data_IF_801345365648
#
_entry.id   IF_801345365648
#
_cell.length_a   1.000
_cell.length_b   1.000
_cell.length_c   1.000
_cell.angle_alpha   90.00
_cell.angle_beta   90.00
_cell.angle_gamma   90.00
#
_symmetry.space_group_name_H-M   'P 1'
#
loop_
_entity.id
_entity.type
_entity.pdbx_description
1 polymer ?
#
# COMPACT_ATOMS: atom_id res chain seq x y z
N UNK A 1 1.73 -6.22 25.90
CA UNK A 1 0.20 -6.52 25.58
C UNK A 1 0.66 -6.03 24.13
N UNK A 2 -0.08 -6.95 23.51
CA UNK A 2 0.32 -6.98 21.88
C UNK A 2 -0.49 -5.53 21.74
N UNK A 3 0.47 -5.27 20.35
CA UNK A 3 0.15 -3.78 19.53
C UNK A 3 -0.69 -3.62 18.55
N UNK A 4 -1.45 -3.12 18.19
CA UNK A 4 -2.26 -3.02 17.02
C UNK A 4 -2.10 -1.70 15.92
N UNK A 5 -1.83 -1.49 14.72
CA UNK A 5 -2.11 -0.23 14.16
C UNK A 5 -3.74 -0.25 13.57
N UNK A 6 -4.31 0.75 13.12
CA UNK A 6 -5.03 1.27 12.48
C UNK A 6 -4.89 2.24 11.26
N UNK A 7 -4.99 2.23 10.35
CA UNK A 7 -4.90 2.81 9.09
C UNK A 7 -5.89 2.80 8.37
N UNK A 8 -6.61 4.09 8.79
CA UNK A 8 -7.95 4.44 8.19
C UNK A 8 -7.90 5.29 6.92
N UNK A 9 -9.08 5.22 6.13
CA UNK A 9 -9.33 6.12 4.73
C UNK A 9 -10.10 7.54 5.63
N UNK A 10 -9.40 8.50 5.82
CA UNK A 10 -10.01 9.43 6.88
C UNK A 10 -10.98 10.49 5.62
N UNK A 11 -11.26 10.04 4.40
CA UNK A 11 -12.00 10.64 3.99
C UNK A 11 -13.26 10.00 3.62
N UNK A 12 -13.27 8.77 4.04
CA UNK A 12 -14.44 7.97 4.19
C UNK A 12 -15.02 8.08 5.73
N UNK A 13 -16.64 8.63 6.02
CA UNK A 13 -16.82 8.76 7.29
C UNK A 13 -17.09 7.65 7.65
N UNK A 14 -17.75 6.43 7.02
CA UNK A 14 -17.58 5.18 7.61
C UNK A 14 -16.40 4.11 8.06
N UNK A 15 -15.58 4.92 7.47
CA UNK A 15 -13.96 4.06 7.87
C UNK A 15 -13.92 4.70 9.24
N UNK A 16 -14.20 5.63 9.70
CA UNK A 16 -13.64 6.40 10.63
C UNK A 16 -14.66 6.23 11.88
N UNK A 17 -16.23 5.96 11.95
CA UNK A 17 -16.90 5.53 12.55
C UNK A 17 -16.49 3.53 12.91
N UNK A 18 -16.37 3.00 11.38
CA UNK A 18 -15.56 1.39 11.79
C UNK A 18 -14.47 1.86 12.98
N UNK A 19 -13.52 2.93 12.14
CA UNK A 19 -12.18 2.70 13.27
C UNK A 19 -12.83 2.45 14.65
N UNK A 20 -13.49 3.46 15.20
CA UNK A 20 -13.42 4.15 16.44
C UNK A 20 -14.47 2.63 17.16
N UNK A 21 -14.96 1.90 16.45
CA UNK A 21 -15.59 0.97 17.42
C UNK A 21 -14.18 -0.13 17.44
N UNK A 22 -13.55 -0.31 16.16
CA UNK A 22 -12.49 -1.28 16.60
C UNK A 22 -11.44 -0.73 17.71
N UNK A 23 -11.06 -0.03 17.44
CA UNK A 23 -10.14 0.49 18.76
C UNK A 23 -10.90 0.62 19.89
N UNK A 24 -12.41 1.09 20.15
CA UNK A 24 -13.14 0.66 21.88
C UNK A 24 -13.05 -1.12 22.24
N UNK A 25 -13.31 -1.84 21.25
CA UNK A 25 -13.48 -3.30 21.63
C UNK A 25 -11.65 -3.45 21.90
N UNK A 26 -10.81 -3.39 20.85
CA UNK A 26 -9.35 -3.96 21.19
C UNK A 26 -9.07 -3.56 22.47
N UNK A 27 -8.90 -1.85 23.07
CA UNK A 27 -8.69 -1.60 23.83
C UNK A 27 -9.23 -2.15 25.10
N UNK A 28 -10.30 -2.31 25.07
CA UNK A 28 -11.01 -2.99 26.27
C UNK A 28 -10.83 -4.64 26.31
N UNK A 29 -10.14 -4.86 25.10
CA UNK A 29 -9.51 -6.47 25.40
C UNK A 29 -8.40 -6.43 26.31
N UNK A 30 -7.50 -5.25 26.42
CA UNK A 30 -5.89 -5.09 26.42
C UNK A 30 -5.16 -4.74 25.34
N UNK A 31 -5.52 -4.37 24.41
CA UNK A 31 -4.44 -4.15 23.33
C UNK A 31 -4.44 -2.66 23.52
N UNK A 32 -3.04 -2.62 22.87
CA UNK A 32 -2.54 -1.18 22.66
C UNK A 32 -3.11 -0.85 21.31
N UNK A 33 -3.46 0.28 20.98
CA UNK A 33 -3.62 0.66 19.42
C UNK A 33 -3.28 2.20 19.24
N UNK A 34 -2.76 1.95 18.18
CA UNK A 34 -2.15 2.81 17.52
C UNK A 34 -2.76 3.40 15.95
N UNK A 35 -3.09 4.78 15.82
CA UNK A 35 -4.19 5.00 14.53
C UNK A 35 -2.93 6.21 13.46
N UNK A 36 -3.38 5.38 12.26
CA UNK A 36 -2.62 6.79 11.51
C UNK A 36 -3.95 6.76 9.80
N UNK A 37 -3.42 8.06 9.54
CA UNK A 37 -4.34 8.11 8.14
C UNK A 37 -3.41 6.85 7.17
N UNK A 38 -4.43 6.78 5.89
CA UNK A 38 -3.87 5.74 4.93
C UNK A 38 -3.43 7.46 4.25
N UNK A 39 -3.67 8.51 4.24
CA UNK A 39 -3.18 9.76 3.10
C UNK A 39 -1.85 9.77 3.44
N UNK A 40 -1.46 9.51 5.06
CA UNK A 40 0.19 9.67 5.71
C UNK A 40 1.22 9.56 4.82
N UNK A 41 1.19 8.53 3.29
CA UNK A 41 2.15 8.52 2.79
C UNK A 41 2.23 9.18 1.61
N UNK A 42 1.40 10.00 1.40
CA UNK A 42 1.46 11.00 0.20
C UNK A 42 2.03 11.81 0.71
N UNK A 43 3.92 11.43 0.10
CA UNK A 43 5.03 12.80 0.17
C UNK A 43 4.89 13.48 -1.77
N UNK A 44 4.16 14.52 -1.44
CA UNK A 44 4.50 15.33 -2.90
C UNK A 44 5.65 15.43 -3.14
N UNK A 45 6.14 14.31 -3.97
CA UNK A 45 7.90 14.35 -5.09
C UNK A 45 7.64 15.55 -5.60
N UNK A 46 8.85 16.80 -5.12
CA UNK A 46 9.59 17.65 -6.08
C UNK A 46 10.23 17.03 -7.43
N UNK A 47 9.67 16.85 -8.39
CA UNK A 47 9.71 16.34 -9.70
C UNK A 47 10.96 17.27 -9.66
N UNK A 48 12.45 16.77 -9.95
CA UNK A 48 13.50 17.51 -10.34
C UNK A 48 14.11 17.23 -12.35
N UNK A 49 12.30 16.69 -12.51
CA UNK A 49 12.50 16.61 -13.98
C UNK A 49 11.62 17.14 -14.53
N UNK A 50 11.17 17.88 -15.27
CA UNK A 50 10.17 18.69 -15.76
C UNK A 50 9.25 17.86 -16.91
N UNK A 51 9.95 16.72 -17.27
CA UNK A 51 8.91 15.85 -18.63
C UNK A 51 8.78 14.66 -17.99
N UNK A 52 9.42 14.59 -16.63
CA UNK A 52 8.61 13.07 -15.95
C UNK A 52 7.56 13.65 -14.32
N UNK A 53 6.47 12.57 -15.05
CA UNK A 53 4.95 13.23 -13.64
C UNK A 53 5.38 12.04 -12.92
N UNK A 54 6.17 11.85 -11.74
CA UNK A 54 6.31 10.29 -11.20
C UNK A 54 5.14 10.59 -9.87
N UNK A 55 4.52 9.80 -10.53
CA UNK A 55 3.20 9.00 -9.18
C UNK A 55 3.51 7.87 -7.97
N UNK A 56 4.16 8.42 -7.06
CA UNK A 56 4.15 7.19 -6.19
C UNK A 56 4.01 7.68 -4.55
N UNK A 57 4.29 6.74 -3.78
CA UNK A 57 3.96 6.88 -2.53
C UNK A 57 5.70 6.55 -1.67
N UNK A 58 6.15 7.88 -1.42
CA UNK A 58 7.43 6.92 -0.92
C UNK A 58 7.07 6.15 0.47
N UNK A 59 7.85 5.22 1.29
CA UNK A 59 7.78 4.09 2.31
C UNK A 59 7.61 4.99 3.60
N UNK A 60 6.77 5.69 4.04
CA UNK A 60 6.82 6.24 5.17
C UNK A 60 6.18 5.51 6.35
N UNK A 61 6.46 4.94 7.28
CA UNK A 61 6.33 4.48 8.68
C UNK A 61 5.69 5.42 9.48
N UNK A 62 4.06 5.12 9.95
CA UNK A 62 3.73 6.33 10.79
C UNK A 62 4.03 6.29 11.49
N UNK A 63 4.16 7.48 12.12
CA UNK A 63 4.56 7.57 13.19
C UNK A 63 3.81 6.53 14.86
N UNK A 64 4.83 6.32 15.69
CA UNK A 64 4.19 5.12 16.94
C UNK A 64 4.22 4.00 16.02
N UNK A 65 4.44 3.74 14.81
CA UNK A 65 3.93 2.16 14.08
C UNK A 65 5.57 1.79 14.46
N UNK A 66 5.73 0.20 14.45
CA UNK A 66 7.23 -0.20 14.64
C UNK A 66 6.84 -2.16 15.02
N UNK A 67 7.93 -2.76 14.81
CA UNK A 67 7.99 -3.62 14.77
C UNK A 67 7.43 -4.67 16.11
N UNK A 68 6.99 -3.99 16.82
CA UNK A 68 6.74 -4.52 17.82
C UNK A 68 5.08 -4.99 17.82
N UNK A 69 4.31 -4.26 16.68
CA UNK A 69 2.81 -4.47 16.38
C UNK A 69 2.54 -6.02 15.79
N UNK A 70 1.69 -6.46 16.13
CA UNK A 70 1.18 -7.84 15.41
C UNK A 70 0.54 -7.67 14.39
N UNK A 71 0.13 -6.80 14.10
CA UNK A 71 -0.78 -6.23 12.86
C UNK A 71 -1.31 -4.86 12.79
N UNK A 72 -1.49 -4.87 11.66
CA UNK A 72 -2.54 -3.68 11.64
C UNK A 72 -3.25 -3.70 10.53
N UNK A 73 -4.74 -3.15 11.21
CA UNK A 73 -5.96 -2.89 10.50
C UNK A 73 -6.26 -2.03 9.50
N UNK A 74 -6.51 -2.07 8.43
CA UNK A 74 -6.67 -1.27 7.34
C UNK A 74 -7.92 -1.27 6.68
N UNK A 75 -8.78 0.06 7.26
CA UNK A 75 -9.65 0.42 6.96
C UNK A 75 -10.67 1.51 5.57
N UNK A 76 -10.66 0.93 4.71
CA UNK A 76 -10.85 1.72 3.47
C UNK A 76 -11.06 0.48 2.09
N UNK A 77 -11.14 0.91 0.90
CA UNK A 77 -10.94 0.07 -0.29
C UNK A 77 -9.65 -0.13 -0.56
N UNK A 78 -9.70 -0.68 -1.92
CA UNK A 78 -8.08 -1.32 -2.75
C UNK A 78 -7.19 0.21 -2.64
N UNK A 79 -7.32 0.83 -2.85
CA UNK A 79 -6.30 2.29 -2.74
C UNK A 79 -5.60 2.54 -1.51
N UNK A 80 -6.35 2.46 -0.50
CA UNK A 80 -6.36 2.31 0.97
C UNK A 80 -5.59 1.16 0.88
N UNK A 81 -5.89 -0.05 0.93
CA UNK A 81 -4.83 -1.64 1.24
C UNK A 81 -3.47 -1.08 0.61
N UNK A 82 -3.10 -0.76 -0.82
CA UNK A 82 -2.23 -0.15 -1.15
C UNK A 82 -0.80 0.78 -0.52
N UNK A 83 -2.03 1.89 0.06
CA UNK A 83 -1.16 2.86 0.55
C UNK A 83 -0.81 2.08 2.19
N UNK A 84 -1.59 1.50 2.61
CA UNK A 84 -1.17 0.73 4.29
C UNK A 84 -0.26 0.00 3.68
N UNK A 85 0.02 -0.98 2.76
CA UNK A 85 1.26 -1.81 2.55
C UNK A 85 2.52 -0.84 2.19
N UNK A 86 2.31 0.09 1.59
CA UNK A 86 3.73 0.87 1.61
C UNK A 86 4.05 1.23 3.19
N UNK A 87 3.54 1.38 3.67
CA UNK A 87 3.18 2.24 5.37
C UNK A 87 3.65 0.97 6.11
N UNK A 88 3.39 0.29 5.69
CA UNK A 88 3.78 -1.51 6.62
C UNK A 88 4.82 -2.70 6.49
N UNK A 89 5.10 -2.43 4.96
CA UNK A 89 5.98 -3.56 4.41
C UNK A 89 7.29 -3.32 4.83
N UNK A 90 7.94 -1.94 5.36
CA UNK A 90 9.45 -1.71 5.54
C UNK A 90 9.45 -1.91 6.73
N UNK A 91 8.86 -1.70 7.75
CA UNK A 91 8.49 -2.82 9.33
C UNK A 91 8.01 -4.18 9.41
N UNK A 92 7.82 -4.61 8.09
CA UNK A 92 7.04 -6.01 8.05
C UNK A 92 5.86 -6.76 8.95
N UNK A 93 4.92 -5.10 9.37
CA UNK A 93 3.92 -5.44 9.96
C UNK A 93 3.13 -6.28 8.96
N UNK A 94 2.19 -6.98 9.32
CA UNK A 94 1.21 -8.22 8.39
C UNK A 94 -0.54 -6.60 8.42
N UNK A 95 -1.19 -7.10 7.33
CA UNK A 95 -2.22 -6.06 7.51
C UNK A 95 -3.34 -7.29 7.12
N UNK A 96 -4.21 -6.44 7.52
CA UNK A 96 -6.11 -7.33 7.99
C UNK A 96 -6.56 -6.26 7.24
N UNK A 97 -7.45 -6.39 5.90
CA UNK A 97 -7.80 -5.61 5.25
C UNK A 97 -9.69 -5.62 5.28
N UNK A 98 -10.11 -4.31 6.22
CA UNK A 98 -11.72 -4.60 5.94
C UNK A 98 -12.48 -3.67 5.50
N UNK A 99 -13.24 -3.59 3.78
CA UNK A 99 -13.70 -2.89 3.04
C UNK A 99 -14.65 -1.89 3.68
N UNK A 100 -14.77 -0.73 3.75
CA UNK A 100 -15.97 0.10 4.00
C UNK A 100 -16.82 1.05 3.02
N UNK A 101 -16.49 0.14 1.81
CA UNK A 101 -17.47 0.56 0.67
C UNK A 101 -17.35 -0.53 -0.43
N UNK A 102 -17.46 0.02 -1.93
CA UNK A 102 -17.60 -1.25 -3.00
C UNK A 102 -16.64 -2.45 -2.69
N UNK A 103 -17.25 -2.62 -3.32
CA UNK A 103 -16.45 -4.28 -3.53
C UNK A 103 -14.86 -4.37 -4.48
N UNK A 104 -14.16 -4.92 -4.02
CA UNK A 104 -12.56 -4.67 -3.80
C UNK A 104 -12.31 -5.95 -4.53
N UNK A 105 -10.77 -5.81 -4.94
CA UNK A 105 -10.02 -7.15 -4.94
C UNK A 105 -8.79 -7.40 -4.01
N UNK A 106 -8.84 -6.20 -2.76
CA UNK A 106 -7.11 -6.98 -2.02
C UNK A 106 -8.09 -6.57 -0.30
N UNK A 107 -9.06 -6.60 -0.46
CA UNK A 107 -9.90 -6.71 0.83
C UNK A 107 -10.24 -8.43 1.38
N UNK A 108 -9.71 -8.50 2.84
CA UNK A 108 -9.84 -9.68 3.65
C UNK A 108 -11.08 -10.03 3.97
N UNK A 109 -11.58 -9.06 4.52
CA UNK A 109 -13.11 -8.75 5.15
C UNK A 109 -13.68 -7.97 4.92
N UNK A 110 -15.34 -7.93 4.76
CA UNK A 110 -16.27 -6.83 4.99
C UNK A 110 -16.68 -6.44 6.25
N UNK A 111 -17.80 -5.06 6.01
CA UNK A 111 -18.39 -4.97 7.28
C UNK A 111 -19.29 -5.69 8.20
N UNK A 112 -20.09 -6.73 7.38
CA UNK A 112 -20.82 -7.57 7.60
C UNK A 112 -19.85 -8.45 8.76
N UNK A 113 -18.83 -9.16 8.22
CA UNK A 113 -17.91 -9.59 8.75
C UNK A 113 -17.13 -9.36 9.73
N UNK A 114 -16.86 -7.78 10.59
CA UNK A 114 -16.65 -7.03 11.13
C UNK A 114 -16.41 -7.76 12.37
N UNK A 115 -17.32 -8.51 12.98
CA UNK A 115 -17.81 -9.05 14.80
C UNK A 115 -16.41 -10.25 14.45
N UNK A 116 -16.18 -11.29 13.16
CA UNK A 116 -16.05 -12.19 13.57
C UNK A 116 -14.27 -12.28 12.89
N UNK A 117 -14.05 -10.89 11.88
CA UNK A 117 -12.68 -10.64 11.95
C UNK A 117 -12.10 -10.52 13.27
N UNK A 118 -12.80 -9.08 13.93
CA UNK A 118 -12.56 -9.24 15.37
C UNK A 118 -11.98 -9.90 16.41
N UNK A 119 -13.18 -11.16 16.45
CA UNK A 119 -12.73 -12.72 17.17
C UNK A 119 -11.30 -12.99 16.63
N UNK A 120 -11.34 -13.15 15.31
CA UNK A 120 -9.68 -14.08 15.11
C UNK A 120 -8.84 -13.19 15.42
N UNK A 121 -8.54 -11.62 14.68
CA UNK A 121 -7.66 -10.64 15.93
C UNK A 121 -7.47 -11.26 17.02
N UNK A 122 -8.90 -11.01 18.22
CA UNK A 122 -8.33 -10.92 19.65
C UNK A 122 -7.92 -12.45 19.66
N UNK A 123 -8.40 -13.63 19.44
CA UNK A 123 -7.67 -15.02 19.49
C UNK A 123 -6.65 -15.21 18.61
N UNK A 124 -5.57 -14.36 18.08
CA UNK A 124 -4.50 -14.55 17.38
C UNK A 124 -4.85 -16.05 16.20
N UNK A 125 -5.89 -16.47 15.91
CA UNK A 125 -6.19 -17.35 14.88
C UNK A 125 -6.34 -17.09 13.24
N UNK A 126 -5.03 -16.50 12.75
CA UNK A 126 -5.21 -16.21 11.68
C UNK A 126 -4.13 -16.87 10.86
N UNK A 127 -3.73 -16.52 9.79
CA UNK A 127 -2.49 -17.37 9.07
C UNK A 127 -2.04 -15.89 8.18
N UNK A 128 -0.80 -15.55 7.85
CA UNK A 128 -0.25 -15.03 6.72
C UNK A 128 0.07 -15.21 5.76
N UNK A 129 -0.80 -14.74 4.92
CA UNK A 129 0.02 -14.81 3.11
C UNK A 129 0.34 -13.76 3.16
N UNK A 130 2.27 -14.44 2.51
CA UNK A 130 3.06 -13.66 2.11
C UNK A 130 3.15 -12.74 0.80
N UNK A 131 3.15 -11.72 0.25
CA UNK A 131 3.50 -11.02 -0.88
C UNK A 131 4.54 -10.51 -1.69
N UNK A 132 4.69 -10.57 -2.51
CA UNK A 132 6.00 -10.14 -2.98
C UNK A 132 5.72 -8.54 -3.24
N UNK A 133 6.92 -7.40 -3.37
CA UNK A 133 6.62 -6.24 -3.62
C UNK A 133 7.57 -5.82 -4.48
N UNK A 134 7.10 -5.37 -5.14
CA UNK A 134 8.27 -4.24 -6.82
C UNK A 134 8.66 -3.29 -6.30
N UNK A 135 10.24 -3.04 -6.45
CA UNK A 135 10.88 -2.07 -5.83
C UNK A 135 11.31 -1.25 -7.19
N UNK A 136 10.89 0.05 -7.30
CA UNK A 136 10.57 0.29 -8.70
C UNK A 136 11.99 2.21 -8.39
N UNK A 137 12.55 1.94 -9.27
CA UNK A 137 13.36 2.92 -9.07
C UNK A 137 13.99 3.62 -10.34
N UNK A 138 13.96 5.05 -10.33
CA UNK A 138 14.69 5.95 -11.65
C UNK A 138 15.60 6.70 -11.97
N UNK A 139 16.29 6.13 -12.43
CA UNK A 139 18.04 6.48 -12.85
C UNK A 139 17.79 7.37 -13.93
N UNK A 140 19.04 8.39 -13.51
CA UNK A 140 19.63 9.32 -15.01
C UNK A 140 20.85 9.24 -14.60
N UNK A 141 21.61 8.44 -15.74
CA UNK A 141 22.80 7.96 -15.63
C UNK A 141 23.06 7.61 -14.46
N UNK A 142 23.94 7.42 -13.24
CA UNK A 142 24.54 7.05 -12.40
C UNK A 142 23.44 7.31 -10.70
N UNK A 143 22.48 8.26 -11.01
CA UNK A 143 21.93 8.98 -10.38
C UNK A 143 20.32 8.24 -9.91
N UNK A 144 20.42 7.97 -8.82
CA UNK A 144 18.53 7.20 -8.28
C UNK A 144 18.15 8.71 -8.37
N UNK A 145 17.05 9.22 -9.04
CA UNK A 145 15.97 9.86 -8.81
C UNK A 145 14.88 10.03 -8.04
N UNK A 146 14.28 8.60 -8.19
CA UNK A 146 12.80 8.49 -7.30
C UNK A 146 13.47 6.77 -7.24
N UNK A 147 12.49 6.26 -6.02
CA UNK A 147 12.45 4.80 -5.81
C UNK A 147 11.16 5.24 -4.84
N UNK A 148 10.28 3.77 -4.91
CA UNK A 148 9.00 3.58 -4.47
C UNK A 148 8.86 1.54 -4.52
N UNK A 149 8.01 1.49 -3.06
CA UNK A 149 7.30 0.10 -3.46
C UNK A 149 6.07 0.41 -4.04
N UNK A 150 6.00 -1.32 -5.10
CA UNK A 150 4.70 -0.98 -5.54
C UNK A 150 4.05 -2.79 -4.94
N UNK A 151 2.71 -2.89 -4.71
CA UNK A 151 2.22 -4.26 -4.12
C UNK A 151 1.61 -4.88 -5.29
N UNK A 152 1.20 -4.52 -6.27
CA UNK A 152 0.65 -4.93 -7.94
C UNK A 152 1.39 -4.43 -9.27
N UNK A 153 1.88 -3.45 -9.56
CA UNK A 153 2.29 -3.09 -10.69
C UNK A 153 2.77 -1.75 -10.43
N UNK A 154 3.99 -1.46 -11.69
CA UNK A 154 4.43 -0.76 -12.17
C UNK A 154 4.01 0.04 -13.93
N UNK A 155 3.22 1.44 -13.76
CA UNK A 155 2.66 1.53 -15.41
C UNK A 155 4.07 2.94 -14.99
N UNK A 156 4.19 3.11 -16.68
CA UNK A 156 5.34 4.09 -17.16
C UNK A 156 4.45 4.25 -18.61
N UNK A 157 3.80 5.20 -18.38
CA UNK A 157 3.15 5.87 -19.82
C UNK A 157 3.62 6.97 -20.50
N UNK A 158 3.21 7.70 -21.75
CA UNK A 158 3.62 8.79 -21.83
C UNK A 158 1.94 9.81 -21.81
N UNK A 159 2.24 10.75 -22.11
CA UNK A 159 1.34 12.09 -21.67
C UNK A 159 0.42 11.65 -22.58
N UNK A 160 -1.09 12.02 -22.22
CA UNK A 160 -2.13 12.37 -23.44
C UNK A 160 -1.25 13.04 -24.45
N UNK A 161 -1.72 13.11 -25.48
CA UNK A 161 -1.41 14.28 -26.71
C UNK A 161 0.33 13.96 -27.62
N UNK A 162 0.89 13.22 -26.82
CA UNK A 162 2.11 13.10 -26.78
C UNK A 162 2.24 12.30 -27.91
N UNK A 163 3.55 12.02 -28.93
CA UNK A 163 3.72 11.08 -29.78
C UNK A 163 4.20 9.57 -29.10
N UNK A 164 4.39 8.57 -29.79
CA UNK A 164 3.95 7.06 -29.09
C UNK A 164 5.96 7.33 -28.65
N UNK A 165 6.32 6.36 -27.49
CA UNK A 165 7.31 6.62 -26.80
C UNK A 165 7.95 5.18 -27.62
N UNK A 166 9.44 5.51 -27.52
CA UNK A 166 10.06 4.13 -27.71
C UNK A 166 10.60 3.91 -26.58
N UNK A 167 10.91 2.57 -26.44
CA UNK A 167 11.24 1.64 -25.08
C UNK A 167 12.50 0.71 -25.79
N UNK A 168 13.60 0.55 -24.72
CA UNK A 168 14.53 -0.47 -24.78
C UNK A 168 14.51 -1.50 -23.65
N UNK A 169 13.65 -2.17 -23.44
CA UNK A 169 13.55 -3.18 -22.54
C UNK A 169 14.19 -4.38 -22.11
N UNK A 170 15.42 -4.19 -20.91
CA UNK A 170 15.86 -5.59 -20.79
C UNK A 170 15.69 -6.29 -19.28
N UNK A 171 15.51 -7.72 -19.63
CA UNK A 171 15.18 -8.24 -18.48
C UNK A 171 15.98 -9.29 -18.29
N UNK A 172 16.72 -9.81 -17.23
CA UNK A 172 18.01 -10.05 -16.79
C UNK A 172 18.82 -10.22 -17.62
N UNK A 173 19.55 -11.14 -18.31
CA UNK A 173 20.84 -11.40 -18.94
C UNK A 173 20.12 -11.14 -20.36
N UNK A 174 18.87 -11.22 -20.66
CA UNK A 174 18.81 -11.01 -22.00
C UNK A 174 19.04 -10.05 -22.62
N UNK A 175 19.35 -10.35 -24.21
CA UNK A 175 19.63 -8.92 -25.25
C UNK A 175 17.93 -8.05 -25.15
N UNK A 176 18.66 -6.52 -24.90
CA UNK A 176 17.41 -5.58 -25.01
C UNK A 176 16.38 -5.65 -26.26
N UNK A 177 15.04 -5.24 -26.04
CA UNK A 177 14.49 -5.51 -27.00
C UNK A 177 13.73 -3.65 -27.02
N UNK A 178 13.62 -3.29 -28.67
CA UNK A 178 13.08 -2.04 -28.59
C UNK A 178 12.01 -2.05 -29.03
N UNK A 179 11.10 -1.95 -28.36
CA UNK A 179 9.24 -1.26 -28.42
C UNK A 179 9.07 -0.36 -28.79
N UNK A 180 8.09 0.35 -29.64
CA UNK A 180 7.33 1.46 -29.96
C UNK A 180 5.89 1.30 -29.32
N UNK A 181 5.69 1.30 -28.26
CA UNK A 181 4.13 1.73 -27.18
C UNK A 181 3.73 3.22 -26.92
N UNK A 182 2.42 3.37 -26.26
CA UNK A 182 2.00 3.82 -25.30
C UNK A 182 2.52 3.51 -23.81
N UNK A 183 3.23 2.52 -23.52
CA UNK A 183 3.78 2.40 -22.13
C UNK A 183 4.28 0.97 -22.02
N UNK A 184 4.52 0.98 -20.50
CA UNK A 184 5.09 -0.55 -20.48
C UNK A 184 4.17 -0.53 -18.84
N UNK A 185 3.65 -1.77 -18.61
CA UNK A 185 3.48 -1.70 -17.16
C UNK A 185 4.22 -3.10 -16.94
N UNK A 186 4.57 -3.43 -15.79
CA UNK A 186 5.02 -4.38 -15.17
C UNK A 186 4.46 -4.98 -13.93
N UNK A 187 4.06 -5.99 -13.91
CA UNK A 187 3.19 -6.50 -12.97
C UNK A 187 3.98 -7.91 -11.70
N UNK A 188 3.20 -7.60 -10.71
CA UNK A 188 3.91 -8.45 -9.80
C UNK A 188 3.04 -10.16 -9.37
N UNK A 189 1.96 -10.09 -9.67
CA UNK A 189 1.16 -11.17 -9.61
C UNK A 189 0.50 -11.62 -10.57
N UNK A 190 1.03 -12.48 -11.38
CA UNK A 190 -0.43 -12.88 -12.15
C UNK A 190 -1.16 -13.80 -11.81
#
# INVERSE_FOLDING_TARGET
MPRIGLIVNDGKPLAVQTADTIQQRLEAAGHAVERASSSGGMVGFANPDQHLRLRGYSACVPQGFDQSMVLAIVLGGDGTVLSAARQTAPIGIPILTINTGHLGFLAEAYLDDLDRALDVVLTQQWTIEERSNLVVSVMRGDQRRWEALSLNEMALHREPLTSMCHFEIAIGRHAPVDIAADGVLSLIHI
#
